data_IF_026625579361
#
_entry.id   IF_026625579361
#
_cell.length_a   1.000
_cell.length_b   1.000
_cell.length_c   1.000
_cell.angle_alpha   90.00
_cell.angle_beta   90.00
_cell.angle_gamma   90.00
#
_symmetry.space_group_name_H-M   'P 1'
#
loop_
_entity.id
_entity.type
_entity.pdbx_description
1 polymer ?
#
# COMPACT_ATOMS: atom_id res chain seq x y z
N UNK A 1 -46.82 32.46 14.54
CA UNK A 1 -45.54 32.38 13.95
C UNK A 1 -44.81 30.87 14.09
N UNK A 2 -44.16 30.70 12.83
CA UNK A 2 -43.37 29.46 12.28
C UNK A 2 -42.33 29.74 12.45
N UNK A 3 -41.74 28.69 13.43
CA UNK A 3 -40.40 29.16 13.64
C UNK A 3 -39.54 28.08 12.85
N UNK A 4 -38.85 28.72 11.57
CA UNK A 4 -38.16 27.55 10.63
C UNK A 4 -36.99 27.20 11.06
N UNK A 5 -36.92 25.74 10.93
CA UNK A 5 -35.87 24.92 11.22
C UNK A 5 -34.90 24.88 10.01
N UNK A 6 -33.77 25.50 10.14
CA UNK A 6 -32.65 25.61 9.38
C UNK A 6 -31.75 24.35 9.86
N UNK A 7 -32.32 23.08 9.28
CA UNK A 7 -31.16 22.13 8.57
C UNK A 7 -29.48 22.60 8.41
N UNK A 8 -28.58 23.11 8.68
CA UNK A 8 -27.14 22.68 8.14
C UNK A 8 -27.17 21.12 7.64
N UNK A 9 -26.77 21.09 6.22
CA UNK A 9 -26.28 20.25 6.00
C UNK A 9 -24.90 20.02 5.60
N UNK A 10 -24.19 20.09 6.54
CA UNK A 10 -22.83 19.60 6.47
C UNK A 10 -22.57 18.30 5.70
N UNK A 11 -21.97 18.82 4.35
CA UNK A 11 -20.98 18.33 2.99
C UNK A 11 -19.91 17.59 3.77
N UNK A 12 -20.31 16.41 4.35
CA UNK A 12 -18.81 15.43 4.34
C UNK A 12 -17.96 15.11 2.66
N UNK A 13 -16.97 15.99 2.73
CA UNK A 13 -16.04 16.07 1.90
C UNK A 13 -15.06 14.57 2.63
N UNK A 14 -16.06 13.34 1.53
CA UNK A 14 -15.39 12.09 1.67
C UNK A 14 -14.02 12.67 0.70
N UNK A 15 -13.03 12.96 1.51
CA UNK A 15 -11.39 12.34 1.41
C UNK A 15 -11.16 11.33 1.43
N UNK A 16 -11.26 11.07 -0.41
CA UNK A 16 -10.88 9.56 -1.01
C UNK A 16 -9.07 9.96 -0.55
N UNK A 17 -9.00 9.14 0.68
CA UNK A 17 -7.33 8.73 0.49
C UNK A 17 -7.20 7.72 -0.63
N UNK A 18 -6.60 8.57 -1.92
CA UNK A 18 -5.90 7.68 -3.48
C UNK A 18 -4.96 6.99 -2.33
N UNK A 19 -4.87 5.39 -1.89
CA UNK A 19 -4.01 4.58 -1.72
C UNK A 19 -3.01 5.06 -2.90
N UNK A 20 -2.14 5.69 -2.84
CA UNK A 20 -0.80 5.47 -3.84
C UNK A 20 -0.63 3.70 -4.23
N UNK A 21 -1.85 2.66 -5.00
CA UNK A 21 -1.21 1.78 -4.94
C UNK A 21 -0.40 1.39 -6.30
N UNK A 22 0.23 2.31 -7.25
CA UNK A 22 1.24 2.20 -7.95
C UNK A 22 2.18 3.12 -8.17
N UNK A 23 3.25 2.89 -7.51
CA UNK A 23 4.60 3.79 -7.20
C UNK A 23 5.25 3.46 -8.59
N UNK A 24 6.22 4.37 -9.40
CA UNK A 24 7.49 3.80 -10.10
C UNK A 24 8.18 2.90 -10.04
N UNK A 25 8.22 1.88 -11.03
CA UNK A 25 8.42 0.33 -10.79
C UNK A 25 7.67 -0.44 -10.58
N UNK A 26 6.44 -0.47 -10.86
CA UNK A 26 5.54 -1.22 -10.92
C UNK A 26 5.42 -1.99 -12.43
N UNK A 27 6.41 -2.65 -12.68
CA UNK A 27 6.68 -3.44 -13.66
C UNK A 27 5.08 -4.72 -14.07
N UNK A 28 5.06 -5.21 -13.15
CA UNK A 28 3.90 -6.06 -13.24
C UNK A 28 1.96 -5.55 -12.86
N UNK A 29 1.21 -6.44 -13.29
CA UNK A 29 0.18 -6.62 -13.59
C UNK A 29 -0.38 -7.28 -13.12
N UNK A 30 -1.56 -8.10 -13.12
CA UNK A 30 -2.72 -9.09 -12.91
C UNK A 30 -3.62 -8.82 -13.84
N UNK A 31 -3.88 -10.59 -14.41
CA UNK A 31 -4.92 -10.21 -15.64
C UNK A 31 -5.57 -11.94 -15.33
N UNK A 32 -6.59 -11.90 -16.27
CA UNK A 32 -7.52 -12.92 -16.49
C UNK A 32 -8.46 -12.74 -17.74
N UNK A 33 -8.07 -13.70 -18.72
CA UNK A 33 -8.37 -13.84 -20.13
C UNK A 33 -9.78 -13.50 -20.38
N UNK A 34 -10.24 -12.53 -21.25
CA UNK A 34 -11.79 -12.30 -21.28
C UNK A 34 -12.65 -11.51 -20.03
N UNK A 35 -11.91 -11.22 -18.86
CA UNK A 35 -12.43 -10.81 -17.60
C UNK A 35 -13.38 -9.37 -17.97
N UNK A 36 -14.06 -9.13 -17.87
CA UNK A 36 -15.24 -8.15 -17.88
C UNK A 36 -13.95 -6.95 -16.73
N UNK A 37 -14.77 -5.23 -17.31
CA UNK A 37 -14.08 -4.51 -16.80
C UNK A 37 -14.98 -4.65 -14.90
N UNK A 38 -15.89 -4.71 -14.61
CA UNK A 38 -16.64 -4.97 -13.72
C UNK A 38 -15.99 -5.96 -13.14
N UNK A 39 -15.95 -7.15 -13.35
CA UNK A 39 -15.46 -8.26 -12.78
C UNK A 39 -14.00 -7.84 -12.41
N UNK A 40 -13.22 -7.55 -13.17
CA UNK A 40 -11.53 -7.65 -12.77
C UNK A 40 -11.37 -6.39 -11.71
N UNK A 41 -12.56 -5.62 -11.60
CA UNK A 41 -12.67 -4.53 -10.34
C UNK A 41 -13.12 -4.96 -9.09
N UNK A 42 -13.95 -5.60 -9.49
CA UNK A 42 -14.79 -6.15 -8.07
C UNK A 42 -14.11 -7.17 -7.44
N UNK A 43 -13.01 -8.45 -8.39
CA UNK A 43 -12.41 -9.15 -7.57
C UNK A 43 -11.26 -8.69 -6.99
N UNK A 44 -10.54 -7.76 -7.67
CA UNK A 44 -9.26 -7.12 -7.17
C UNK A 44 -10.00 -5.68 -5.94
N UNK A 45 -11.46 -5.27 -5.90
CA UNK A 45 -11.52 -5.18 -4.45
C UNK A 45 -11.30 -6.09 -3.33
N UNK A 46 -12.22 -7.49 -3.99
CA UNK A 46 -12.70 -8.29 -2.83
C UNK A 46 -11.39 -8.48 -2.63
N UNK A 47 -9.83 -9.07 -3.12
CA UNK A 47 -9.05 -9.12 -2.47
C UNK A 47 -8.08 -8.21 -2.09
N UNK A 48 -8.13 -6.70 -1.76
CA UNK A 48 -6.90 -6.26 -0.95
C UNK A 48 -8.25 -5.80 -0.09
N UNK A 49 -9.53 -6.38 0.00
CA UNK A 49 -10.31 -6.75 1.45
C UNK A 49 -9.61 -7.54 2.37
N UNK A 50 -9.55 -9.01 1.38
CA UNK A 50 -9.27 -9.94 2.11
C UNK A 50 -7.97 -9.84 2.20
N UNK A 51 -6.93 -8.69 2.00
CA UNK A 51 -5.67 -8.92 2.09
C UNK A 51 -5.36 -7.58 3.39
N UNK A 52 -6.26 -6.89 3.17
CA UNK A 52 -6.06 -5.41 4.53
C UNK A 52 -7.14 -6.29 5.98
N UNK A 53 -7.64 -7.16 5.58
CA UNK A 53 -7.81 -7.82 7.32
C UNK A 53 -6.83 -9.13 7.55
N UNK A 54 -6.20 -8.71 7.09
CA UNK A 54 -4.98 -9.58 7.45
C UNK A 54 -4.39 -9.53 9.01
N UNK A 55 -4.54 -10.73 9.95
CA UNK A 55 -3.75 -10.10 11.53
C UNK A 55 -2.56 -10.55 11.70
N UNK A 56 -1.93 -8.93 10.99
CA UNK A 56 -0.21 -8.80 11.33
C UNK A 56 0.10 -9.10 12.85
N UNK A 57 -0.72 -9.03 14.10
CA UNK A 57 -0.27 -9.18 15.48
C UNK A 57 0.35 -10.41 15.47
N UNK A 58 0.59 -11.45 14.63
CA UNK A 58 1.73 -12.44 15.30
C UNK A 58 2.67 -12.76 14.31
N UNK A 59 2.62 -11.95 13.73
CA UNK A 59 3.89 -11.94 11.97
C UNK A 59 5.37 -11.39 12.90
N UNK A 60 6.21 -12.19 12.57
CA UNK A 60 7.64 -11.37 13.11
C UNK A 60 8.23 -9.55 13.05
N UNK A 61 7.64 -9.13 12.00
CA UNK A 61 7.23 -7.73 11.77
C UNK A 61 6.80 -7.23 12.75
N UNK A 62 5.83 -7.72 12.94
CA UNK A 62 4.75 -6.59 14.36
C UNK A 62 5.52 -6.90 15.61
N UNK A 63 6.03 -8.15 15.72
CA UNK A 63 6.65 -8.43 16.94
C UNK A 63 7.63 -7.46 17.34
N UNK A 64 8.46 -7.21 16.44
CA UNK A 64 9.50 -6.69 16.43
C UNK A 64 8.95 -5.23 16.49
N UNK A 65 8.46 -4.36 15.64
CA UNK A 65 7.76 -3.36 16.44
C UNK A 65 7.73 -2.90 17.67
N UNK A 66 6.32 -4.49 17.88
CA UNK A 66 6.20 -4.03 19.34
C UNK A 66 7.53 -4.00 20.76
N UNK A 67 8.81 -4.94 20.35
CA UNK A 67 9.42 -5.11 21.13
C UNK A 67 10.18 -3.39 21.15
N UNK A 68 10.63 -3.02 19.72
CA UNK A 68 11.71 -1.62 19.49
C UNK A 68 10.10 -1.03 19.99
N UNK A 69 9.03 -0.32 20.15
CA UNK A 69 8.00 0.36 21.30
C UNK A 69 8.92 0.35 22.63
N UNK A 70 8.29 -0.74 23.02
CA UNK A 70 8.43 -1.07 24.33
C UNK A 70 9.90 -0.67 24.98
N UNK A 71 11.12 -0.76 24.10
CA UNK A 71 12.74 -0.14 24.03
C UNK A 71 12.46 0.99 24.46
N UNK A 72 12.09 2.26 23.89
CA UNK A 72 12.10 3.25 23.33
C UNK A 72 11.06 3.89 24.76
N UNK A 73 10.04 3.29 25.15
CA UNK A 73 8.78 3.81 26.44
C UNK A 73 9.73 3.35 27.48
N UNK A 74 10.60 2.49 27.76
CA UNK A 74 11.69 2.51 28.93
C UNK A 74 13.04 2.56 28.87
N UNK A 75 13.16 3.69 28.04
CA UNK A 75 14.93 4.25 28.50
C UNK A 75 14.43 5.92 28.71
N UNK A 76 14.73 5.87 29.87
CA UNK A 76 14.67 7.16 30.43
C UNK A 76 15.24 8.63 30.06
N UNK A 77 16.25 8.42 28.98
CA UNK A 77 17.15 9.17 28.15
C UNK A 77 16.13 9.51 26.60
N UNK A 78 14.71 8.65 26.66
CA UNK A 78 14.51 9.49 25.13
C UNK A 78 12.99 9.86 25.47
N UNK A 79 13.12 11.10 26.04
CA UNK A 79 12.04 12.18 25.96
C UNK A 79 11.17 11.64 25.06
N UNK A 80 9.24 11.91 25.41
CA UNK A 80 8.17 11.62 24.69
C UNK A 80 8.66 12.94 23.65
N UNK A 81 9.23 13.04 22.53
CA UNK A 81 9.37 14.15 21.46
C UNK A 81 10.31 13.39 20.42
N UNK A 82 10.64 12.00 20.07
CA UNK A 82 10.82 11.63 18.61
C UNK A 82 9.96 10.59 18.06
N UNK A 83 9.57 11.59 17.53
CA UNK A 83 8.35 11.35 16.61
C UNK A 83 9.28 10.55 15.46
N UNK A 84 8.63 9.23 15.44
CA UNK A 84 9.84 8.37 14.09
C UNK A 84 8.59 8.78 13.36
N UNK A 85 9.25 9.61 11.81
CA UNK A 85 8.48 9.64 10.94
C UNK A 85 8.55 8.76 9.70
N UNK A 86 7.68 7.39 9.52
CA UNK A 86 7.74 6.18 8.99
C UNK A 86 8.56 6.94 7.39
N UNK A 87 8.38 7.80 7.03
CA UNK A 87 8.30 8.18 5.66
C UNK A 87 9.43 9.39 5.85
N UNK A 88 10.70 9.55 6.62
CA UNK A 88 12.22 9.85 6.48
C UNK A 88 12.08 11.38 5.62
N UNK A 89 11.55 12.27 6.37
CA UNK A 89 12.12 13.96 5.75
C UNK A 89 12.99 13.85 6.76
N UNK A 90 14.43 14.16 6.47
CA UNK A 90 15.36 14.32 7.43
C UNK A 90 15.38 16.24 7.43
N UNK A 91 14.56 16.49 8.43
CA UNK A 91 15.00 17.78 9.26
C UNK A 91 16.21 17.84 9.67
N UNK A 92 17.19 18.57 9.41
CA UNK A 92 18.20 18.96 10.03
C UNK A 92 17.76 20.01 10.89
N UNK A 93 18.61 19.79 12.21
CA UNK A 93 18.54 20.72 13.46
C UNK A 93 18.09 20.64 14.94
N UNK A 94 19.20 19.72 15.13
CA UNK A 94 19.31 19.44 16.95
C UNK A 94 20.63 19.34 17.50
N UNK A 95 21.27 19.40 18.37
CA UNK A 95 22.54 19.12 18.66
C UNK A 95 22.48 18.01 19.56
N UNK A 96 23.99 17.45 19.37
CA UNK A 96 23.82 15.60 20.01
C UNK A 96 23.44 15.34 21.75
N UNK A 97 22.33 14.61 21.64
CA UNK A 97 22.48 13.72 23.09
C UNK A 97 22.95 12.26 23.01
N UNK A 98 24.10 12.05 24.15
CA UNK A 98 24.41 10.78 23.56
C UNK A 98 23.79 10.14 24.49
N UNK A 99 22.76 8.99 23.69
CA UNK A 99 22.69 7.52 24.06
C UNK A 99 22.42 6.90 23.20
N UNK A 100 23.72 6.30 22.75
CA UNK A 100 24.19 5.20 21.48
C UNK A 100 23.42 3.66 21.54
N UNK A 101 23.23 3.25 22.73
CA UNK A 101 22.51 1.93 22.61
C UNK A 101 21.48 1.85 22.45
N UNK A 102 20.45 2.32 23.02
CA UNK A 102 18.77 2.00 22.12
C UNK A 102 18.47 2.87 20.82
N UNK A 103 19.10 4.28 20.97
CA UNK A 103 19.02 4.45 19.38
C UNK A 103 19.66 3.52 18.90
N UNK A 104 21.22 2.67 18.84
CA UNK A 104 21.28 1.76 17.56
C UNK A 104 20.73 0.45 17.83
N UNK A 105 19.87 0.10 18.85
CA UNK A 105 19.15 -0.87 18.53
C UNK A 105 17.34 -0.82 17.51
N UNK A 106 16.98 0.53 18.15
CA UNK A 106 15.92 0.86 16.92
C UNK A 106 15.86 1.22 15.88
N UNK A 107 17.66 1.63 15.40
CA UNK A 107 18.27 1.62 14.45
C UNK A 107 18.29 0.45 13.71
N UNK A 108 18.87 -0.54 14.49
CA UNK A 108 19.11 -2.29 13.77
C UNK A 108 17.59 -2.83 13.80
N UNK A 109 16.65 -2.57 14.46
CA UNK A 109 15.30 -3.24 14.26
C UNK A 109 14.59 -2.64 12.79
N UNK A 110 14.88 -1.50 12.44
CA UNK A 110 14.23 -0.35 11.83
C UNK A 110 12.98 -0.05 11.12
N UNK A 111 12.30 0.70 12.16
CA UNK A 111 10.57 0.14 12.29
C UNK A 111 10.10 0.44 10.82
N UNK A 112 10.83 1.40 9.78
CA UNK A 112 10.34 1.25 8.11
C UNK A 112 10.25 -0.05 7.54
N UNK A 113 11.51 -0.72 7.83
CA UNK A 113 11.95 -2.24 7.43
C UNK A 113 10.43 -2.95 7.96
N UNK A 114 10.39 -3.25 9.11
CA UNK A 114 9.41 -3.89 9.23
C UNK A 114 7.63 -3.38 8.84
N UNK A 115 7.65 -2.23 8.50
CA UNK A 115 6.31 -1.57 8.14
C UNK A 115 6.44 -2.55 6.70
N UNK A 116 7.59 -2.37 5.76
CA UNK A 116 7.51 -2.93 4.47
C UNK A 116 7.56 -4.38 4.65
N UNK A 117 8.13 -5.07 5.52
CA UNK A 117 7.79 -6.44 5.48
C UNK A 117 6.51 -7.03 5.64
N UNK A 118 5.44 -5.77 6.71
CA UNK A 118 4.18 -6.36 6.92
C UNK A 118 3.54 -6.12 5.69
N UNK A 119 4.01 -5.29 5.17
CA UNK A 119 3.47 -4.91 3.32
C UNK A 119 3.55 -6.07 2.63
N UNK A 120 4.53 -6.54 2.67
CA UNK A 120 4.93 -8.04 1.61
C UNK A 120 4.08 -8.93 2.03
N UNK A 121 3.49 -9.25 3.65
CA UNK A 121 2.88 -10.67 3.85
C UNK A 121 1.62 -9.74 3.53
N UNK A 122 0.81 -8.98 3.51
CA UNK A 122 -0.76 -8.30 2.80
C UNK A 122 -0.52 -8.52 1.34
N UNK A 123 0.81 -8.15 0.88
CA UNK A 123 0.60 -7.78 -0.51
C UNK A 123 0.77 -9.68 -1.31
N UNK A 124 1.36 -10.85 -0.48
CA UNK A 124 1.24 -12.16 -0.49
C UNK A 124 -0.11 -12.48 -0.44
N UNK A 125 -0.98 -11.77 0.46
CA UNK A 125 -2.28 -12.26 0.46
C UNK A 125 -3.34 -12.00 -0.48
N UNK A 126 -3.14 -11.14 -0.65
CA UNK A 126 -3.56 -10.03 -2.43
C UNK A 126 -3.47 -10.81 -3.35
N UNK A 127 -2.05 -11.67 -3.79
CA UNK A 127 -1.45 -12.37 -4.89
C UNK A 127 -2.02 -14.04 -4.40
N UNK A 128 -2.03 -14.09 -3.79
CA UNK A 128 -2.85 -15.73 -3.33
C UNK A 128 -4.22 -15.52 -3.58
N UNK A 129 -4.78 -14.80 -2.89
CA UNK A 129 -6.45 -14.35 -3.78
C UNK A 129 -6.70 -14.49 -5.20
N UNK A 130 -5.98 -13.35 -5.50
CA UNK A 130 -5.53 -13.49 -7.51
C UNK A 130 -4.98 -14.46 -8.31
N UNK A 131 -4.65 -15.91 -7.54
CA UNK A 131 -4.15 -16.97 -8.05
C UNK A 131 -5.27 -17.49 -8.17
N UNK A 132 -6.04 -17.63 -6.84
CA UNK A 132 -7.12 -18.75 -7.08
C UNK A 132 -8.37 -18.00 -7.37
N UNK A 133 -8.59 -17.16 -7.67
CA UNK A 133 -9.58 -16.64 -8.54
C UNK A 133 -8.94 -16.50 -10.15
N UNK A 134 -8.06 -17.29 -10.72
CA UNK A 134 -7.24 -17.93 -12.00
C UNK A 134 -6.75 -16.58 -12.54
N UNK A 135 -6.20 -15.35 -11.87
CA UNK A 135 -5.04 -14.98 -12.81
C UNK A 135 -4.13 -14.68 -12.40
N UNK A 136 -3.61 -14.51 -13.70
CA UNK A 136 -1.96 -14.69 -14.01
C UNK A 136 -0.82 -13.70 -13.36
N UNK A 137 0.23 -13.45 -13.40
CA UNK A 137 0.84 -11.99 -12.99
C UNK A 137 1.36 -12.17 -14.31
N UNK A 138 1.12 -10.85 -15.16
CA UNK A 138 2.14 -10.62 -16.25
C UNK A 138 3.01 -8.98 -16.27
N UNK A 139 4.36 -9.33 -16.92
CA UNK A 139 4.69 -7.88 -17.02
C UNK A 139 4.21 -7.00 -18.31
N UNK A 140 4.29 -5.70 -17.85
CA UNK A 140 3.68 -4.11 -18.60
C UNK A 140 5.28 -4.39 -19.57
N UNK A 141 5.51 -4.19 -20.90
CA UNK A 141 6.12 -3.48 -21.96
C UNK A 141 6.69 -2.08 -21.53
N UNK A 142 8.20 -1.21 -22.00
CA UNK A 142 8.36 -0.27 -21.90
C UNK A 142 7.15 0.58 -22.44
N UNK A 143 6.80 0.75 -23.39
CA UNK A 143 5.62 1.63 -24.20
C UNK A 143 4.59 0.85 -23.03
N UNK A 144 3.91 -0.02 -22.90
CA UNK A 144 2.54 -0.01 -21.80
C UNK A 144 2.60 0.91 -20.84
N UNK A 145 3.94 0.88 -19.76
CA UNK A 145 4.37 1.81 -18.89
C UNK A 145 4.22 3.04 -19.17
N UNK A 146 4.82 3.48 -20.13
CA UNK A 146 5.31 4.89 -20.57
C UNK A 146 3.71 5.19 -20.93
N UNK A 147 2.50 4.53 -21.43
CA UNK A 147 1.66 5.19 -21.63
C UNK A 147 0.54 4.90 -20.97
N UNK A 148 0.92 3.91 -19.35
CA UNK A 148 0.00 4.38 -18.34
C UNK A 148 1.06 5.45 -17.19
N UNK A 149 1.94 6.23 -17.54
CA UNK A 149 2.57 7.52 -17.13
C UNK A 149 1.69 8.37 -17.18
N UNK A 150 1.55 8.27 -18.69
CA UNK A 150 0.43 9.43 -19.14
C UNK A 150 -0.61 9.24 -18.33
N UNK A 151 -1.29 8.77 -18.45
CA UNK A 151 -2.46 8.57 -17.57
C UNK A 151 -2.80 9.09 -15.74
N UNK A 152 -3.52 9.82 -15.49
CA UNK A 152 -3.88 10.19 -14.44
C UNK A 152 -4.13 9.11 -13.40
N UNK A 153 -3.47 8.84 -12.33
CA UNK A 153 -3.83 8.15 -11.24
C UNK A 153 -5.54 7.90 -10.83
N UNK A 154 -5.83 6.83 -10.99
CA UNK A 154 -7.37 6.66 -10.62
C UNK A 154 -8.97 7.14 -11.46
N UNK A 155 -7.85 7.78 -12.78
CA UNK A 155 -8.81 8.01 -13.81
C UNK A 155 -9.52 6.61 -14.59
N UNK A 156 -10.30 6.72 -15.25
CA UNK A 156 -11.28 5.68 -15.98
C UNK A 156 -10.09 5.10 -16.96
N UNK A 157 -9.88 6.06 -17.93
CA UNK A 157 -9.01 6.05 -18.88
C UNK A 157 -7.77 5.19 -18.72
N UNK A 158 -6.92 5.25 -17.56
CA UNK A 158 -5.90 4.40 -16.55
C UNK A 158 -6.40 3.06 -16.38
N UNK A 159 -7.95 3.12 -15.90
CA UNK A 159 -8.54 1.74 -15.02
C UNK A 159 -8.79 0.84 -16.64
N UNK A 160 -9.59 1.46 -17.40
CA UNK A 160 -9.76 0.89 -18.97
C UNK A 160 -8.52 0.43 -19.52
N UNK A 161 -7.57 1.30 -19.59
CA UNK A 161 -6.19 0.69 -20.53
C UNK A 161 -5.54 -0.67 -19.78
N UNK A 162 -5.88 -0.55 -18.21
CA UNK A 162 -5.02 -1.57 -17.70
C UNK A 162 -6.02 -2.99 -17.63
N UNK A 163 -7.23 -2.39 -17.34
CA UNK A 163 -8.23 -3.93 -17.47
C UNK A 163 -7.88 -4.47 -19.15
N UNK A 164 -7.84 -3.36 -20.32
CA UNK A 164 -7.67 -3.89 -21.73
C UNK A 164 -6.42 -4.48 -22.02
N UNK A 165 -5.55 -4.50 -20.59
CA UNK A 165 -4.05 -5.11 -20.97
C UNK A 165 -4.01 -6.70 -19.98
N UNK A 166 -5.05 -6.48 -18.98
CA UNK A 166 -5.05 -7.48 -18.05
C UNK A 166 -6.23 -8.90 -18.64
N UNK A 167 -7.42 -8.51 -19.49
CA UNK A 167 -8.30 -9.09 -19.89
C UNK A 167 -8.05 -9.90 -21.49
N UNK A 168 -6.93 -9.31 -22.29
CA UNK A 168 -6.34 -9.65 -23.57
C UNK A 168 -5.68 -11.08 -23.53
N UNK A 169 -6.34 -12.41 -24.30
CA UNK A 169 -5.42 -13.44 -24.05
C UNK A 169 -4.32 -13.70 -24.82
N UNK A 170 -3.98 -13.03 -26.14
CA UNK A 170 -2.66 -12.69 -26.17
C UNK A 170 -1.62 -11.76 -25.88
N UNK A 171 -1.96 -10.52 -24.95
CA UNK A 171 -1.50 -10.21 -23.96
C UNK A 171 -0.44 -10.80 -23.03
N UNK A 172 -1.52 -11.65 -22.38
CA UNK A 172 -1.28 -12.59 -21.57
C UNK A 172 -1.05 -13.60 -21.91
N UNK A 173 -1.01 -13.98 -22.83
CA UNK A 173 -0.10 -15.47 -23.81
C UNK A 173 1.46 -14.73 -23.88
N UNK A 174 1.94 -13.91 -24.23
CA UNK A 174 2.63 -13.01 -24.23
C UNK A 174 3.74 -12.88 -23.22
N UNK A 175 3.22 -11.95 -22.42
CA UNK A 175 3.65 -11.02 -21.14
C UNK A 175 3.86 -12.10 -19.74
N UNK A 176 3.10 -13.06 -19.75
CA UNK A 176 2.98 -13.71 -18.34
C UNK A 176 4.21 -14.28 -17.68
N UNK A 177 4.37 -14.26 -16.62
CA UNK A 177 5.26 -14.22 -15.33
C UNK A 177 5.07 -16.03 -14.97
N UNK A 178 6.00 -16.32 -14.98
CA UNK A 178 5.68 -17.79 -14.20
C UNK A 178 6.30 -18.01 -13.14
#
# INVERSE_FOLDING_TARGET
>A
MRLGWMTAAAILAAGGAAAKMVTPGMDRSWGKPGVTLEAYRADGLACAREAAATDLSKTDPARALVIASRLVENDPTIGAGAMIDPMGSAQAGGDPVPSNAAAGIVQNIGPGRQILKAGDIMKARLESCLVRLGYAKFRLTGAQRKRLRGLPEGSDARRAYLHGLASDPVVLARQKLD
#
